data_IF_884011026259
#
_entry.id   IF_884011026259
#
_cell.length_a   1.000
_cell.length_b   1.000
_cell.length_c   1.000
_cell.angle_alpha   90.00
_cell.angle_beta   90.00
_cell.angle_gamma   90.00
#
_symmetry.space_group_name_H-M   'P 1'
#
loop_
_entity.id
_entity.type
_entity.pdbx_description
1 polymer ?
#
# COMPACT_ATOMS: atom_id res chain seq x y z
N UNK A 1 8.21 6.93 -25.37
CA UNK A 1 7.46 6.43 -23.88
C UNK A 1 5.86 6.84 -24.29
N UNK A 2 5.14 5.82 -24.38
CA UNK A 2 3.93 6.27 -24.77
C UNK A 2 2.92 6.59 -23.77
N UNK A 3 2.79 8.24 -23.74
CA UNK A 3 1.71 8.95 -22.49
C UNK A 3 0.96 9.51 -24.08
N UNK A 4 -0.12 9.52 -23.75
CA UNK A 4 -1.09 10.52 -24.81
C UNK A 4 -1.19 11.82 -24.79
N UNK A 5 -1.14 12.80 -25.66
CA UNK A 5 -1.57 13.87 -25.18
C UNK A 5 -1.89 14.58 -24.41
N UNK A 6 -3.32 14.08 -24.03
CA UNK A 6 -4.28 13.94 -23.40
C UNK A 6 -4.10 13.71 -21.85
N UNK A 7 -2.72 12.63 -21.47
CA UNK A 7 -2.55 12.07 -20.42
C UNK A 7 -1.04 13.00 -19.80
N UNK A 8 -0.70 13.77 -20.70
CA UNK A 8 0.73 14.53 -20.36
C UNK A 8 -0.38 16.22 -19.78
N UNK A 9 -1.17 16.79 -20.18
CA UNK A 9 -2.03 17.77 -20.08
C UNK A 9 -2.54 17.41 -18.62
N UNK A 10 -3.36 16.22 -18.41
CA UNK A 10 -3.83 15.48 -17.13
C UNK A 10 -2.70 15.36 -15.76
N UNK A 11 -1.52 15.56 -16.32
CA UNK A 11 -0.40 15.04 -15.25
C UNK A 11 -0.51 13.89 -14.39
N UNK A 12 -0.99 13.14 -15.26
CA UNK A 12 -1.43 12.00 -14.01
C UNK A 12 -0.14 10.71 -14.15
N UNK A 13 0.82 11.19 -15.32
CA UNK A 13 2.35 10.54 -15.09
C UNK A 13 3.46 11.56 -14.74
N UNK A 14 3.74 11.27 -13.43
CA UNK A 14 5.06 11.95 -13.11
C UNK A 14 6.48 10.74 -13.95
N UNK A 15 7.52 11.69 -14.72
CA UNK A 15 7.96 10.80 -15.17
C UNK A 15 9.32 9.93 -14.25
N UNK A 16 9.71 10.76 -13.53
CA UNK A 16 10.41 10.42 -12.05
C UNK A 16 9.19 8.67 -11.06
N UNK A 17 8.40 9.42 -10.75
CA UNK A 17 7.52 8.92 -9.95
C UNK A 17 6.46 7.75 -10.46
N UNK A 18 6.32 8.00 -11.48
CA UNK A 18 5.26 7.04 -12.67
C UNK A 18 4.02 8.03 -12.03
N UNK A 19 3.06 6.67 -11.94
CA UNK A 19 1.62 6.77 -12.35
C UNK A 19 1.13 5.92 -10.94
N UNK A 20 0.07 6.66 -10.02
CA UNK A 20 -0.77 6.04 -9.15
C UNK A 20 -1.85 5.66 -9.63
N UNK A 21 -1.91 4.29 -9.71
CA UNK A 21 -2.61 3.36 -10.47
C UNK A 21 -3.81 2.85 -9.23
N UNK A 22 -3.24 3.20 -8.00
CA UNK A 22 -4.43 2.48 -6.84
C UNK A 22 -3.94 2.97 -5.55
N UNK A 23 -5.37 2.60 -4.87
CA UNK A 23 -4.55 3.00 -3.53
C UNK A 23 -4.42 1.71 -2.68
N UNK A 24 -3.38 1.45 -2.18
CA UNK A 24 -2.97 0.44 -0.88
C UNK A 24 -3.99 0.31 0.53
N UNK A 25 -5.04 -0.85 0.40
CA UNK A 25 -5.65 -1.30 1.72
C UNK A 25 -5.28 -2.47 1.92
N UNK A 26 -5.22 -2.58 3.51
CA UNK A 26 -5.40 -3.70 4.52
C UNK A 26 -6.21 -4.88 3.68
N UNK A 27 -5.48 -6.07 3.36
CA UNK A 27 -6.61 -7.28 3.55
C UNK A 27 -7.11 -7.77 4.84
N UNK A 28 -5.97 -8.26 5.27
CA UNK A 28 -5.78 -9.07 6.70
C UNK A 28 -4.57 -9.03 7.36
N UNK A 29 -5.20 -8.82 8.73
CA UNK A 29 -4.00 -9.00 9.71
C UNK A 29 -3.57 -10.31 10.02
N UNK A 30 -2.33 -10.36 10.24
CA UNK A 30 -1.92 -11.87 9.97
C UNK A 30 -1.73 -12.44 11.16
N UNK A 31 -1.10 -11.75 12.13
CA UNK A 31 -0.23 -11.72 13.50
C UNK A 31 0.36 -10.62 13.91
N UNK A 32 0.71 -10.15 15.04
CA UNK A 32 1.44 -9.27 15.66
C UNK A 32 2.07 -9.47 17.16
N UNK A 33 3.19 -9.07 17.40
CA UNK A 33 3.89 -9.31 18.76
C UNK A 33 3.13 -8.23 20.25
N UNK A 34 3.72 -8.98 21.14
CA UNK A 34 3.29 -8.17 22.38
C UNK A 34 4.09 -6.99 22.81
N UNK A 35 3.07 -5.85 23.04
CA UNK A 35 4.76 -5.04 23.42
C UNK A 35 4.91 -5.44 24.84
N UNK A 36 6.63 -5.11 24.74
CA UNK A 36 7.41 -4.90 26.11
C UNK A 36 6.69 -3.94 27.07
N UNK A 37 7.57 -4.70 28.54
CA UNK A 37 6.88 -3.44 29.03
C UNK A 37 7.95 -2.13 29.40
N UNK A 38 8.37 -1.90 28.19
CA UNK A 38 9.01 -0.01 28.19
C UNK A 38 7.87 0.71 28.40
N UNK A 39 9.00 1.83 28.86
CA UNK A 39 7.70 3.59 28.38
C UNK A 39 6.98 3.26 26.93
N UNK A 40 7.83 2.91 26.32
CA UNK A 40 7.22 3.13 24.72
C UNK A 40 6.74 1.91 24.32
N UNK A 41 4.93 1.63 23.90
CA UNK A 41 4.98 0.46 23.61
C UNK A 41 5.07 0.57 22.24
N UNK A 42 5.70 -0.71 21.58
CA UNK A 42 5.91 -1.17 20.15
C UNK A 42 5.51 -2.43 19.85
N UNK A 43 4.61 -2.71 18.50
CA UNK A 43 4.16 -3.81 17.97
C UNK A 43 4.61 -3.78 16.79
N UNK A 44 5.35 -5.26 16.24
CA UNK A 44 5.01 -5.54 14.90
C UNK A 44 4.21 -6.39 14.44
N UNK A 45 3.36 -5.66 13.45
CA UNK A 45 2.29 -6.57 13.14
C UNK A 45 2.41 -6.65 11.41
N UNK A 46 2.11 -8.28 11.36
CA UNK A 46 2.20 -8.72 9.56
C UNK A 46 0.62 -8.78 9.09
N UNK A 47 0.86 -8.27 7.91
CA UNK A 47 -0.04 -8.19 6.94
C UNK A 47 -0.59 -8.71 6.16
N UNK A 48 -1.40 -8.51 5.15
CA UNK A 48 -1.67 -8.53 3.64
C UNK A 48 -2.71 -7.21 3.03
N UNK A 49 -2.11 -6.95 2.06
CA UNK A 49 -2.93 -5.72 1.55
C UNK A 49 -2.58 -5.50 -0.12
N UNK A 50 -3.92 -5.35 -0.42
CA UNK A 50 -4.19 -5.47 -1.93
C UNK A 50 -4.60 -3.82 -2.75
N UNK A 51 -4.37 -4.10 -4.15
CA UNK A 51 -4.57 -2.18 -4.23
C UNK A 51 -6.48 -2.18 -4.80
N UNK A 52 -6.83 -0.88 -4.04
CA UNK A 52 -8.35 -0.64 -4.81
C UNK A 52 -8.24 0.09 -5.37
N UNK A 53 -9.41 0.66 -5.77
CA UNK A 53 -9.60 1.98 -7.09
C UNK A 53 -8.38 1.65 -7.78
N UNK A 54 -8.48 0.84 -8.73
CA UNK A 54 -7.64 0.58 -10.06
C UNK A 54 -8.41 1.01 -11.11
N UNK A 55 -7.94 1.78 -11.71
CA UNK A 55 -8.65 1.96 -12.80
C UNK A 55 -9.59 0.79 -13.88
N UNK A 56 -10.94 0.83 -14.45
CA UNK A 56 -11.14 -0.15 -15.06
C UNK A 56 -10.61 -0.14 -16.11
N UNK A 57 -9.47 0.59 -17.14
CA UNK A 57 -9.03 0.51 -18.04
C UNK A 57 -7.63 0.07 -18.02
N UNK A 58 -7.26 -0.19 -16.97
CA UNK A 58 -5.80 -1.29 -16.51
C UNK A 58 -5.85 -2.36 -16.71
N UNK A 59 -5.19 -3.01 -17.17
CA UNK A 59 -5.10 -4.43 -17.72
C UNK A 59 -4.07 -4.68 -16.81
N UNK A 60 -4.86 -5.63 -15.61
CA UNK A 60 -4.83 -6.42 -14.60
C UNK A 60 -3.74 -7.55 -15.31
N UNK A 61 -3.73 -8.20 -15.57
CA UNK A 61 -2.90 -9.37 -16.23
C UNK A 61 -1.56 -8.55 -16.34
N UNK A 62 -1.51 -7.82 -17.84
CA UNK A 62 -0.27 -6.98 -17.99
C UNK A 62 1.04 -6.59 -17.24
N UNK A 63 -0.22 -6.32 -15.72
CA UNK A 63 0.68 -5.62 -14.29
C UNK A 63 0.73 -6.89 -13.33
N UNK A 64 1.07 -8.29 -13.67
CA UNK A 64 0.33 -9.10 -12.51
C UNK A 64 1.78 -8.82 -11.88
N UNK A 65 2.76 -8.64 -12.15
CA UNK A 65 4.28 -8.33 -11.36
C UNK A 65 3.86 -7.11 -10.34
N UNK A 66 3.44 -6.23 -10.41
CA UNK A 66 2.83 -5.48 -9.77
C UNK A 66 1.94 -6.16 -8.27
N UNK A 67 2.90 -5.92 -7.11
CA UNK A 67 1.67 -6.69 -5.98
C UNK A 67 0.70 -6.05 -4.98
N UNK A 68 0.08 -6.66 -4.83
CA UNK A 68 -1.37 -6.22 -5.12
C UNK A 68 -2.37 -5.88 -5.58
N UNK A 69 -1.95 -6.34 -6.93
CA UNK A 69 -2.94 -6.08 -8.44
C UNK A 69 -3.45 -7.27 -8.45
N UNK A 70 -3.31 -8.58 -8.46
CA UNK A 70 -4.28 -9.63 -8.86
C UNK A 70 -4.37 -10.40 -7.41
N UNK A 71 -3.26 -10.34 -6.22
CA UNK A 71 -3.53 -11.18 -5.38
C UNK A 71 -2.83 -9.94 -4.09
N UNK A 72 -3.53 -10.37 -3.12
CA UNK A 72 -3.09 -9.69 -1.92
C UNK A 72 -1.15 -9.64 -1.57
N UNK A 73 -0.58 -9.14 -1.14
CA UNK A 73 0.64 -8.92 -0.88
C UNK A 73 1.30 -8.68 0.30
N UNK A 74 1.86 -9.60 1.05
CA UNK A 74 2.25 -9.64 2.85
C UNK A 74 2.99 -8.28 2.64
N UNK A 75 2.89 -7.47 4.01
CA UNK A 75 3.05 -6.41 3.96
C UNK A 75 3.93 -7.06 6.05
N UNK A 76 4.81 -5.81 6.47
CA UNK A 76 4.49 -6.13 7.97
C UNK A 76 5.27 -4.08 8.28
N UNK A 77 4.86 -3.62 9.46
CA UNK A 77 4.67 -2.49 9.72
C UNK A 77 5.12 -2.65 11.77
N UNK A 78 5.77 -1.44 12.11
CA UNK A 78 5.96 -1.52 13.24
C UNK A 78 4.87 -0.51 13.40
N UNK A 79 3.74 -0.36 14.73
CA UNK A 79 3.05 0.52 15.01
C UNK A 79 3.67 0.69 16.75
N UNK A 80 3.84 2.32 16.99
CA UNK A 80 3.52 3.03 18.49
C UNK A 80 2.43 3.23 19.04
N UNK A 81 2.37 2.74 20.26
CA UNK A 81 1.56 3.47 21.28
C UNK A 81 0.88 4.96 21.10
N UNK A 82 -0.16 5.38 20.98
CA UNK A 82 -0.24 6.80 21.59
C UNK A 82 -1.50 7.34 22.56
N UNK A 83 -1.72 7.98 22.91
CA UNK A 83 -2.59 8.16 23.95
C UNK A 83 -4.34 8.14 22.73
N UNK A 84 -4.24 8.10 21.34
CA UNK A 84 -4.74 8.52 20.40
C UNK A 84 -5.30 6.67 19.44
N UNK A 85 -4.63 5.82 19.99
CA UNK A 85 -4.29 4.77 20.01
C UNK A 85 -2.96 3.81 18.63
N UNK A 86 -2.74 3.37 17.83
CA UNK A 86 -1.66 3.17 17.14
C UNK A 86 -1.47 3.80 16.29
N UNK A 87 -0.33 4.09 15.90
CA UNK A 87 0.31 4.86 15.24
C UNK A 87 1.55 4.16 14.37
N UNK A 88 1.89 4.24 12.89
CA UNK A 88 2.83 3.69 12.17
C UNK A 88 3.92 4.49 12.05
N UNK A 89 5.17 3.89 12.39
CA UNK A 89 6.34 4.58 12.47
C UNK A 89 6.78 4.91 11.28
#
# INVERSE_FOLDING_TARGET
MGITDEGKQAKIWDAKEGVCIGRRVVDEVKEWTEPGKGNQQVVRVSYSWKLVDVPGWVDKEAFSSVKGMNEPADGAMTLVKTNNGWKAN
#
